data_IF_281192438319
#
_entry.id   IF_281192438319
#
_cell.length_a   1.000
_cell.length_b   1.000
_cell.length_c   1.000
_cell.angle_alpha   90.00
_cell.angle_beta   90.00
_cell.angle_gamma   90.00
#
_symmetry.space_group_name_H-M   'P 1'
#
loop_
_entity.id
_entity.type
_entity.pdbx_description
1 polymer ?
#
# COMPACT_ATOMS: atom_id res chain seq x y z
N UNK A 1 3.70 -3.46 -13.81
CA UNK A 1 4.55 -2.91 -12.68
C UNK A 1 5.26 -1.55 -11.94
N UNK A 2 5.19 -1.28 -10.97
CA UNK A 2 5.67 0.23 -10.33
C UNK A 2 7.36 0.04 -10.77
N UNK A 3 7.96 0.63 -11.60
CA UNK A 3 9.21 1.36 -12.24
C UNK A 3 10.25 1.43 -11.24
N UNK A 4 10.20 1.08 -10.15
CA UNK A 4 10.42 0.99 -8.58
C UNK A 4 12.05 0.57 -9.16
N UNK A 5 13.37 0.99 -9.26
CA UNK A 5 14.80 0.58 -9.10
C UNK A 5 14.84 -0.08 -8.30
N UNK A 6 14.95 -1.64 -7.80
CA UNK A 6 15.10 -2.43 -6.65
C UNK A 6 16.51 -2.54 -6.55
N UNK A 7 17.15 -1.59 -7.16
CA UNK A 7 19.01 -1.99 -6.99
C UNK A 7 19.07 -0.59 -5.91
N UNK A 8 18.60 0.30 -5.95
CA UNK A 8 18.21 1.85 -5.53
C UNK A 8 17.89 1.14 -3.96
N UNK A 9 19.05 2.17 -2.85
CA UNK A 9 18.61 1.94 -1.54
C UNK A 9 17.61 3.22 -1.40
N UNK A 10 16.73 3.20 -0.94
CA UNK A 10 15.46 4.61 -0.62
C UNK A 10 15.58 5.21 0.79
N UNK A 11 16.39 6.06 1.03
CA UNK A 11 16.38 6.77 2.21
C UNK A 11 14.74 7.45 2.37
N UNK A 12 14.26 6.60 2.87
CA UNK A 12 12.87 7.25 3.07
C UNK A 12 12.66 8.16 4.13
N UNK A 13 12.41 9.48 4.11
CA UNK A 13 12.42 10.82 5.11
C UNK A 13 11.06 10.37 5.55
N UNK A 14 10.89 11.48 6.53
CA UNK A 14 9.31 11.35 7.38
C UNK A 14 8.40 11.76 6.37
N UNK A 15 7.77 10.84 6.52
CA UNK A 15 5.78 10.94 5.46
C UNK A 15 4.48 11.04 6.06
N UNK A 16 3.82 11.30 5.97
CA UNK A 16 2.40 11.34 6.63
C UNK A 16 1.81 9.52 6.41
N UNK A 17 1.34 9.14 7.59
CA UNK A 17 1.12 7.75 7.43
C UNK A 17 -0.53 7.87 6.94
N UNK A 18 -1.27 7.01 5.84
CA UNK A 18 -2.00 6.91 5.46
C UNK A 18 -2.80 5.71 6.57
N UNK A 19 -4.16 6.32 6.53
CA UNK A 19 -4.90 5.01 7.29
C UNK A 19 -5.85 4.80 7.13
N UNK A 20 -6.56 3.68 6.60
CA UNK A 20 -7.52 3.62 6.32
C UNK A 20 -8.41 2.79 6.99
N UNK A 21 -9.43 2.98 7.17
CA UNK A 21 -10.44 3.05 8.15
C UNK A 21 -11.79 2.24 7.81
N UNK A 22 -12.07 0.95 7.99
CA UNK A 22 -12.93 0.22 7.80
C UNK A 22 -13.31 -0.28 6.33
N UNK A 23 -11.93 -0.39 5.48
CA UNK A 23 -11.91 -0.67 3.77
C UNK A 23 -12.82 -1.62 3.98
N UNK A 24 -13.43 -2.12 2.56
CA UNK A 24 -14.62 -2.56 2.03
C UNK A 24 -13.94 -3.50 1.27
N UNK A 25 -13.44 -3.42 0.17
CA UNK A 25 -12.45 -4.19 -0.41
C UNK A 25 -11.09 -3.96 -0.95
N UNK A 26 -10.30 -5.17 -0.80
CA UNK A 26 -9.13 -5.96 -0.42
C UNK A 26 -8.46 -5.07 -1.70
N UNK A 27 -9.06 -4.79 -2.91
CA UNK A 27 -8.15 -4.27 -4.35
C UNK A 27 -8.11 -2.53 -3.76
N UNK A 28 -9.00 -2.01 -3.22
CA UNK A 28 -9.03 -0.66 -2.38
C UNK A 28 -7.73 -0.43 -1.55
N UNK A 29 -7.41 -1.91 -1.20
CA UNK A 29 -6.21 -1.66 -0.36
C UNK A 29 -5.02 -1.41 -1.14
N UNK A 30 -5.03 -2.73 -2.04
CA UNK A 30 -3.61 -2.59 -2.65
C UNK A 30 -3.56 -1.42 -3.42
N UNK A 31 -4.91 -0.94 -4.32
CA UNK A 31 -4.68 0.65 -5.53
C UNK A 31 -4.56 1.63 -4.47
N UNK A 32 -4.30 1.21 -3.37
CA UNK A 32 -4.17 2.93 -2.62
C UNK A 32 -2.54 2.31 -2.63
N UNK A 33 -2.32 1.40 -1.85
CA UNK A 33 -0.76 1.16 -1.68
C UNK A 33 -0.17 1.06 -2.98
N UNK A 34 -0.21 1.27 -3.99
CA UNK A 34 0.08 1.18 -5.37
C UNK A 34 0.03 2.85 -5.81
N UNK A 35 -1.08 3.69 -5.45
CA UNK A 35 -0.40 4.94 -5.40
C UNK A 35 0.02 5.94 -4.83
N UNK A 36 0.56 5.41 -3.34
CA UNK A 36 1.50 5.78 -2.28
C UNK A 36 2.64 5.53 -2.83
N UNK A 37 3.05 4.39 -3.15
CA UNK A 37 4.27 4.29 -4.12
C UNK A 37 4.46 5.03 -4.80
N UNK A 38 3.83 5.38 -5.84
CA UNK A 38 4.07 6.65 -6.82
C UNK A 38 4.41 7.97 -6.31
N UNK A 39 4.10 8.01 -5.52
CA UNK A 39 4.12 9.40 -5.05
C UNK A 39 5.57 9.41 -3.52
N UNK A 40 6.35 8.61 -3.54
CA UNK A 40 7.26 7.90 -2.45
C UNK A 40 6.49 8.01 -0.81
N UNK A 41 5.02 7.88 -0.81
CA UNK A 41 4.72 7.24 0.35
C UNK A 41 4.59 5.89 0.88
N UNK A 42 5.43 5.58 2.11
CA UNK A 42 5.28 4.52 2.48
C UNK A 42 4.58 3.70 3.51
N UNK A 43 3.88 4.56 4.43
CA UNK A 43 3.61 3.78 5.51
C UNK A 43 2.07 3.87 5.78
N UNK A 44 1.22 2.40 5.29
CA UNK A 44 0.06 2.23 5.15
C UNK A 44 -0.91 1.08 6.72
N UNK A 45 -1.45 2.08 7.39
CA UNK A 45 -2.52 1.53 8.40
C UNK A 45 -3.80 1.05 8.15
N UNK A 46 -4.25 0.12 8.37
CA UNK A 46 -5.56 -0.32 8.84
C UNK A 46 -5.65 -0.16 9.65
N UNK A 47 -7.52 0.08 9.82
CA UNK A 47 -8.10 -0.11 11.31
C UNK A 47 -9.49 -0.58 10.46
N UNK A 48 -10.08 -2.07 11.01
CA UNK A 48 -11.06 -2.67 11.25
C UNK A 48 -11.20 -3.14 9.50
N UNK A 49 -10.41 -3.43 8.90
CA UNK A 49 -11.00 -4.40 7.51
C UNK A 49 -12.57 -5.09 7.75
N UNK A 50 -12.98 -4.80 6.50
CA UNK A 50 -14.08 -5.16 6.53
C UNK A 50 -13.84 -7.19 6.09
N UNK A 51 -13.50 -7.04 4.91
CA UNK A 51 -12.69 -8.45 4.80
C UNK A 51 -11.91 -9.32 5.44
N UNK A 52 -11.02 -8.64 6.53
CA UNK A 52 -10.05 -8.68 7.27
C UNK A 52 -8.65 -8.80 6.93
N UNK A 53 -7.83 -9.38 7.21
CA UNK A 53 -6.51 -8.89 6.76
C UNK A 53 -5.58 -10.15 7.47
N UNK A 54 -4.62 -10.43 6.79
CA UNK A 54 -4.09 -10.19 5.19
C UNK A 54 -5.21 -10.38 4.51
N UNK A 55 -5.20 -9.91 3.00
CA UNK A 55 -5.87 -9.86 1.94
C UNK A 55 -5.60 -10.22 0.99
N UNK A 56 -5.42 -11.76 -0.37
CA UNK A 56 -4.67 -11.69 -1.43
C UNK A 56 -5.04 -10.74 -2.44
N UNK A 57 -6.37 -10.07 -2.54
CA UNK A 57 -6.70 -9.05 -4.01
C UNK A 57 -6.11 -7.98 -3.07
N UNK A 58 -5.72 -7.59 -2.03
CA UNK A 58 -4.63 -6.48 -1.96
C UNK A 58 -3.40 -6.87 -2.51
N UNK A 59 -3.03 -7.76 -2.29
CA UNK A 59 -1.46 -8.05 -2.87
C UNK A 59 -1.31 -7.88 -4.70
N UNK A 60 -2.00 -8.44 -5.18
CA UNK A 60 -2.75 -8.96 -6.36
C UNK A 60 -2.84 -7.27 -6.84
N UNK A 61 -3.57 -6.14 -6.37
CA UNK A 61 -3.40 -5.14 -6.91
C UNK A 61 -2.97 -4.21 -5.91
N UNK A 62 -1.51 -4.52 -5.65
CA UNK A 62 -1.04 -3.54 -5.30
C UNK A 62 0.04 -3.28 -5.90
N UNK A 63 0.34 -4.30 -7.19
CA UNK A 63 1.42 -4.28 -8.48
C UNK A 63 2.68 -4.01 -7.97
N UNK A 64 3.01 -5.22 -6.91
CA UNK A 64 4.68 -4.72 -6.04
C UNK A 64 5.10 -3.80 -5.28
N UNK A 65 4.01 -2.94 -5.28
CA UNK A 65 3.95 -1.90 -3.62
C UNK A 65 3.62 -2.80 -2.47
N UNK A 66 4.91 -3.00 -2.07
CA UNK A 66 4.89 -4.10 -0.90
C UNK A 66 6.35 -3.68 0.31
#
# INVERSE_FOLDING_TARGET
MAGTDKTRNQVLGPAPIAVLVNPQLGENIGTAARAMANFGLHELRLVDPRDGWPNEKALTSSSGAN
#
